data_IF_309247552819
#
_entry.id   IF_309247552819
#
_cell.length_a   1.000
_cell.length_b   1.000
_cell.length_c   1.000
_cell.angle_alpha   90.00
_cell.angle_beta   90.00
_cell.angle_gamma   90.00
#
_symmetry.space_group_name_H-M   'P 1'
#
loop_
_entity.id
_entity.type
_entity.pdbx_description
1 polymer ?
#
# COMPACT_ATOMS: atom_id res chain seq x y z
N UNK A 1 64.19 31.29 -45.75
CA UNK A 1 63.73 30.46 -45.31
C UNK A 1 63.20 29.52 -46.38
N UNK A 2 63.51 28.60 -46.79
CA UNK A 2 62.85 27.89 -47.66
C UNK A 2 61.54 26.86 -47.63
N UNK A 3 60.59 27.27 -48.33
CA UNK A 3 58.89 26.59 -48.49
C UNK A 3 59.77 24.87 -48.16
N UNK A 4 58.74 24.22 -47.47
CA UNK A 4 59.20 22.33 -47.14
C UNK A 4 58.16 22.06 -48.01
N UNK A 5 59.03 21.22 -49.23
CA UNK A 5 58.28 20.51 -50.10
C UNK A 5 56.85 19.16 -49.39
N UNK A 6 55.93 19.89 -49.96
CA UNK A 6 54.71 19.29 -49.54
C UNK A 6 54.44 17.28 -49.86
N UNK A 7 55.71 17.20 -50.45
CA UNK A 7 55.92 15.36 -51.19
C UNK A 7 56.93 14.76 -50.08
N UNK A 8 57.32 15.49 -48.93
CA UNK A 8 58.27 14.49 -47.65
C UNK A 8 57.93 14.45 -47.19
N UNK A 9 57.36 13.12 -46.61
CA UNK A 9 56.75 12.58 -45.05
C UNK A 9 57.13 13.52 -43.99
N UNK A 10 58.25 14.12 -43.86
CA UNK A 10 58.61 14.07 -43.03
C UNK A 10 57.75 15.84 -42.76
N UNK A 11 57.67 16.30 -43.67
CA UNK A 11 56.80 17.86 -43.51
C UNK A 11 55.07 17.65 -42.95
N UNK A 12 54.87 16.88 -43.76
CA UNK A 12 53.22 15.97 -43.09
C UNK A 12 53.75 15.30 -41.62
N UNK A 13 54.44 15.23 -40.91
CA UNK A 13 54.38 14.57 -39.74
C UNK A 13 55.27 15.73 -38.80
N UNK A 14 55.56 16.76 -39.12
CA UNK A 14 55.69 17.81 -38.35
C UNK A 14 54.30 18.55 -38.07
N UNK A 15 53.50 18.89 -39.33
CA UNK A 15 52.57 19.67 -39.16
C UNK A 15 51.30 18.95 -38.58
N UNK A 16 51.65 17.57 -38.76
CA UNK A 16 50.10 16.92 -37.39
C UNK A 16 51.20 17.08 -36.29
N UNK A 17 52.55 16.82 -35.77
CA UNK A 17 52.91 16.74 -34.65
C UNK A 17 53.16 18.83 -34.18
N UNK A 18 52.93 19.34 -34.47
CA UNK A 18 52.56 20.74 -34.31
C UNK A 18 51.08 21.47 -34.24
N UNK A 19 49.90 20.26 -35.23
CA UNK A 19 48.51 20.02 -34.30
C UNK A 19 47.83 19.46 -33.42
N UNK A 20 48.83 18.65 -33.21
CA UNK A 20 48.72 17.95 -31.29
C UNK A 20 49.41 18.68 -30.66
N UNK A 21 50.44 19.71 -30.86
CA UNK A 21 51.01 20.66 -29.27
C UNK A 21 50.09 21.41 -29.50
N UNK A 22 49.15 21.95 -30.20
CA UNK A 22 47.91 23.21 -30.65
C UNK A 22 46.78 22.45 -29.98
N UNK A 23 46.47 21.40 -29.96
CA UNK A 23 46.08 20.89 -29.34
C UNK A 23 45.64 21.44 -27.81
N UNK A 24 44.70 21.96 -27.23
CA UNK A 24 44.02 22.09 -26.07
C UNK A 24 43.67 21.12 -25.17
N UNK A 25 44.58 20.46 -24.79
CA UNK A 25 44.16 18.99 -24.21
C UNK A 25 43.17 19.14 -22.92
N UNK A 26 43.40 20.26 -22.19
CA UNK A 26 42.81 20.62 -21.09
C UNK A 26 41.18 21.07 -21.51
N UNK A 27 41.28 21.09 -22.60
CA UNK A 27 39.88 22.45 -22.66
C UNK A 27 39.00 21.19 -23.21
N UNK A 28 39.65 19.98 -23.96
CA UNK A 28 38.77 18.66 -24.54
C UNK A 28 38.10 17.78 -23.32
N UNK A 29 39.07 17.44 -22.09
CA UNK A 29 38.55 17.24 -20.98
C UNK A 29 37.93 17.74 -19.88
N UNK A 30 38.26 18.98 -19.69
CA UNK A 30 37.23 20.38 -19.00
C UNK A 30 35.73 19.75 -19.24
N UNK A 31 35.32 19.56 -21.32
CA UNK A 31 34.65 19.75 -21.94
C UNK A 31 33.90 18.04 -21.55
N UNK A 32 34.73 16.90 -22.20
CA UNK A 32 34.63 15.91 -21.28
C UNK A 32 33.83 15.61 -20.15
N UNK A 33 34.30 16.06 -18.99
CA UNK A 33 33.94 16.24 -17.75
C UNK A 33 32.69 17.01 -17.25
N UNK A 34 32.45 17.92 -17.97
CA UNK A 34 31.15 18.77 -17.49
C UNK A 34 29.94 18.28 -18.83
N UNK A 35 30.13 17.53 -19.81
CA UNK A 35 29.24 16.60 -20.66
C UNK A 35 28.65 15.80 -19.54
N UNK A 36 30.26 14.45 -18.87
CA UNK A 36 29.71 13.56 -17.95
C UNK A 36 28.94 14.03 -17.01
N UNK A 37 29.70 15.04 -16.05
CA UNK A 37 28.78 15.74 -15.02
C UNK A 37 27.30 16.03 -15.65
N UNK A 38 27.34 16.74 -16.32
CA UNK A 38 25.62 17.09 -17.18
C UNK A 38 24.91 16.02 -17.38
N UNK A 39 25.10 15.07 -17.40
CA UNK A 39 24.57 13.63 -18.75
C UNK A 39 24.25 13.40 -16.56
N UNK A 40 25.25 12.96 -16.00
CA UNK A 40 25.19 12.44 -14.42
C UNK A 40 24.12 12.94 -14.25
N UNK A 41 24.16 14.40 -13.63
CA UNK A 41 23.28 14.87 -12.87
C UNK A 41 21.23 14.49 -13.49
N UNK A 42 21.71 15.00 -15.09
CA UNK A 42 20.65 14.62 -15.61
C UNK A 42 19.72 13.37 -15.25
N UNK A 43 20.08 12.24 -15.38
CA UNK A 43 19.94 10.91 -15.23
C UNK A 43 19.37 10.90 -13.73
N UNK A 44 20.13 11.35 -12.81
CA UNK A 44 19.84 11.61 -11.11
C UNK A 44 18.61 12.06 -11.13
N UNK A 45 17.88 13.11 -11.59
CA UNK A 45 17.60 14.25 -11.71
C UNK A 45 15.66 13.58 -11.97
N UNK A 46 15.78 12.76 -13.61
CA UNK A 46 15.09 11.89 -13.60
C UNK A 46 14.78 10.86 -12.90
N UNK A 47 15.70 10.25 -12.49
CA UNK A 47 15.64 9.10 -11.58
C UNK A 47 15.07 9.32 -10.17
N UNK A 48 15.29 10.56 -9.30
CA UNK A 48 14.78 11.36 -8.26
C UNK A 48 12.75 11.25 -8.49
N UNK A 49 12.82 11.96 -9.27
CA UNK A 49 11.95 12.18 -10.04
C UNK A 49 10.41 10.94 -10.46
N UNK A 50 11.01 9.90 -11.12
CA UNK A 50 10.17 8.79 -10.83
C UNK A 50 10.52 7.91 -9.74
N UNK A 51 11.52 7.72 -8.87
CA UNK A 51 11.45 7.38 -7.40
C UNK A 51 10.31 7.93 -6.35
N UNK A 52 10.15 9.68 -6.95
CA UNK A 52 8.89 10.19 -5.48
C UNK A 52 7.66 9.93 -6.67
N UNK A 53 7.29 9.94 -7.58
CA UNK A 53 5.92 9.84 -8.44
C UNK A 53 5.53 7.98 -8.01
N UNK A 54 6.27 7.40 -8.04
CA UNK A 54 6.54 5.81 -7.74
C UNK A 54 5.78 6.03 -5.94
N UNK A 55 6.29 6.83 -4.99
CA UNK A 55 5.94 6.87 -4.26
C UNK A 55 4.42 7.33 -4.07
N UNK A 56 4.20 8.83 -3.90
CA UNK A 56 2.49 9.00 -4.41
C UNK A 56 1.91 8.45 -5.32
N UNK A 57 2.14 7.24 -6.15
CA UNK A 57 0.97 6.53 -6.72
C UNK A 57 0.84 5.45 -5.73
N UNK A 58 2.32 4.63 -5.15
CA UNK A 58 2.05 4.35 -4.39
C UNK A 58 1.13 4.59 -3.06
N UNK A 59 1.27 5.61 -2.48
CA UNK A 59 0.00 6.13 -1.77
C UNK A 59 -1.20 5.92 -1.89
N UNK A 60 -1.40 6.72 -2.73
CA UNK A 60 -2.46 6.80 -3.35
C UNK A 60 -3.19 5.43 -3.85
N UNK A 61 -2.45 3.94 -4.46
CA UNK A 61 -3.43 3.08 -4.61
C UNK A 61 -3.67 2.41 -3.34
N UNK A 62 -2.96 2.36 -2.52
CA UNK A 62 -3.24 1.96 -0.86
C UNK A 62 -4.31 2.90 -0.24
N UNK A 63 -4.61 3.88 -0.36
CA UNK A 63 -5.69 4.95 0.01
C UNK A 63 -6.57 4.32 -0.47
N UNK A 64 -7.09 4.18 -1.56
CA UNK A 64 -8.15 4.02 -2.04
C UNK A 64 -8.49 2.88 -1.67
N UNK A 65 -7.50 1.73 -1.61
CA UNK A 65 -8.06 0.56 -1.34
C UNK A 65 -8.69 0.37 0.42
N UNK A 66 -7.90 1.49 0.72
CA UNK A 66 -8.91 1.14 2.24
C UNK A 66 -9.76 2.11 2.71
N UNK A 67 -9.94 3.20 2.14
CA UNK A 67 -11.10 3.65 1.87
C UNK A 67 -12.20 2.98 1.01
N UNK A 68 -12.07 1.98 0.56
CA UNK A 68 -13.05 1.08 0.00
C UNK A 68 -13.27 -0.14 1.13
N UNK A 69 -12.56 -0.62 2.00
CA UNK A 69 -12.52 -0.81 2.83
C UNK A 69 -13.29 -0.31 4.36
N UNK A 70 -13.28 0.86 4.37
CA UNK A 70 -13.78 1.79 4.98
C UNK A 70 -15.49 1.91 4.82
N UNK A 71 -14.97 2.30 4.02
CA UNK A 71 -16.49 2.14 3.02
C UNK A 71 -18.11 1.30 3.12
N UNK A 72 -17.11 -0.04 2.82
CA UNK A 72 -17.68 -1.31 3.39
C UNK A 72 -17.97 -1.76 4.97
N UNK A 73 -16.99 -1.15 6.05
CA UNK A 73 -17.38 -1.78 7.24
C UNK A 73 -18.72 -0.92 7.71
N UNK A 74 -19.18 0.00 7.63
CA UNK A 74 -20.61 0.29 7.62
C UNK A 74 -21.63 -0.46 7.47
N UNK A 75 -21.42 -1.02 5.74
CA UNK A 75 -23.18 -2.02 5.33
C UNK A 75 -22.73 -3.11 5.76
N UNK A 76 -21.67 -3.87 6.32
CA UNK A 76 -21.12 -4.95 7.21
C UNK A 76 -21.63 -5.45 8.49
N UNK A 77 -21.62 -4.18 9.19
CA UNK A 77 -22.52 -3.80 10.54
C UNK A 77 -23.90 -3.87 10.11
N UNK A 78 -24.91 -3.15 9.43
CA UNK A 78 -25.91 -3.19 9.09
C UNK A 78 -26.08 -4.32 9.03
N UNK A 79 -25.40 -5.22 8.31
CA UNK A 79 -26.30 -6.65 7.07
C UNK A 79 -26.24 -7.95 8.77
N UNK A 80 -24.51 -7.77 9.62
CA UNK A 80 -24.60 -8.86 10.78
C UNK A 80 -26.26 -8.36 11.45
N UNK A 81 -26.45 -6.88 11.57
CA UNK A 81 -27.50 -6.87 12.59
C UNK A 81 -28.73 -7.05 11.90
N UNK A 82 -29.17 -7.10 10.22
CA UNK A 82 -29.89 -8.01 9.64
C UNK A 82 -30.12 -9.09 9.84
N UNK A 83 -28.96 -10.26 10.10
CA UNK A 83 -28.92 -11.27 10.13
C UNK A 83 -29.10 -11.96 11.29
N UNK A 84 -28.45 -11.33 11.97
CA UNK A 84 -28.60 -11.28 14.01
C UNK A 84 -30.81 -11.54 13.80
N UNK A 85 -31.13 -10.15 13.65
CA UNK A 85 -32.55 -9.90 13.93
C UNK A 85 -33.52 -11.00 13.59
N UNK A 86 -32.73 -11.24 11.89
CA UNK A 86 -33.52 -12.61 10.67
C UNK A 86 -33.62 -13.79 11.97
N UNK A 87 -32.58 -14.26 12.04
CA UNK A 87 -32.26 -15.45 13.14
C UNK A 87 -33.22 -15.65 14.44
N UNK A 88 -33.14 -14.27 15.09
CA UNK A 88 -34.13 -14.16 16.44
C UNK A 88 -35.76 -14.07 15.81
N UNK A 89 -36.48 -13.70 14.91
CA UNK A 89 -36.72 -13.75 13.71
C UNK A 89 -37.56 -15.25 13.95
N UNK A 90 -36.73 -15.76 13.04
CA UNK A 90 -37.01 -17.29 12.39
C UNK A 90 -36.90 -18.50 14.03
N UNK A 91 -35.90 -18.42 15.03
CA UNK A 91 -36.66 -18.77 16.40
C UNK A 91 -37.89 -18.89 16.66
N UNK A 92 -38.49 -17.22 16.90
CA UNK A 92 -39.46 -17.20 17.39
C UNK A 92 -40.45 -17.83 16.41
N UNK A 93 -40.29 -17.36 15.24
CA UNK A 93 -41.53 -18.36 14.42
C UNK A 93 -41.26 -19.65 14.40
N UNK A 94 -40.43 -20.52 14.32
CA UNK A 94 -40.26 -21.67 14.55
C UNK A 94 -40.64 -22.45 15.59
N UNK A 95 -40.94 -21.51 17.04
CA UNK A 95 -41.50 -21.98 18.12
C UNK A 95 -42.88 -21.94 18.38
N UNK A 96 -43.34 -20.43 17.78
CA UNK A 96 -44.75 -21.01 17.03
C UNK A 96 -45.13 -21.95 16.27
N UNK A 97 -44.60 -22.35 15.74
CA UNK A 97 -45.27 -23.44 14.52
C UNK A 97 -46.10 -22.51 13.66
N UNK A 98 -45.55 -21.25 12.84
CA UNK A 98 -45.54 -20.45 12.03
C UNK A 98 -45.09 -21.14 11.12
N UNK A 99 -45.33 -21.55 9.48
CA UNK A 99 -44.77 -22.15 8.65
C UNK A 99 -43.27 -21.87 8.24
N UNK A 100 -42.50 -22.90 7.61
CA UNK A 100 -40.75 -22.65 7.60
C UNK A 100 -40.37 -21.45 6.92
N UNK A 101 -40.20 -20.35 7.36
CA UNK A 101 -39.43 -19.23 6.64
C UNK A 101 -38.06 -19.89 6.74
N UNK A 102 -37.91 -19.49 4.63
CA UNK A 102 -36.74 -19.71 4.57
C UNK A 102 -35.66 -18.94 4.92
N UNK A 103 -34.00 -19.71 4.71
CA UNK A 103 -33.11 -19.52 5.94
C UNK A 103 -32.69 -17.94 5.50
N UNK A 104 -32.15 -17.28 6.36
CA UNK A 104 -31.80 -15.64 6.81
C UNK A 104 -30.98 -15.87 5.52
N UNK A 105 -30.47 -14.80 4.74
CA UNK A 105 -29.46 -14.29 3.89
C UNK A 105 -27.89 -14.17 4.72
N UNK A 106 -26.79 -14.91 4.21
CA UNK A 106 -25.72 -14.74 5.00
C UNK A 106 -25.36 -13.15 4.39
N UNK A 107 -24.38 -12.48 5.65
CA UNK A 107 -23.88 -11.68 5.29
C UNK A 107 -23.02 -11.29 4.18
N UNK A 108 -22.63 -10.63 3.64
CA UNK A 108 -21.88 -10.19 2.35
C UNK A 108 -20.07 -10.22 3.03
N UNK A 109 -19.77 -11.55 3.42
CA UNK A 109 -18.37 -11.60 3.83
C UNK A 109 -17.25 -11.74 2.91
N UNK A 110 -17.46 -12.11 1.80
CA UNK A 110 -16.35 -12.26 0.31
C UNK A 110 -15.90 -10.77 0.19
N UNK A 111 -16.95 -10.11 0.00
CA UNK A 111 -16.50 -8.26 -0.43
C UNK A 111 -15.36 -7.94 0.49
N UNK A 112 -16.06 -8.26 1.54
CA UNK A 112 -14.95 -7.52 2.50
C UNK A 112 -13.16 -8.44 2.43
N UNK A 113 -13.26 -9.50 2.71
CA UNK A 113 -12.08 -10.56 2.44
C UNK A 113 -11.52 -10.40 1.43
N UNK A 114 -12.31 -10.30 -0.11
CA UNK A 114 -11.50 -9.70 -1.01
C UNK A 114 -10.79 -8.17 -1.11
N UNK A 115 -11.58 -7.53 -0.46
CA UNK A 115 -10.74 -5.85 -0.34
C UNK A 115 -10.26 -6.03 0.36
N UNK A 116 -9.52 -6.39 1.64
CA UNK A 116 -8.42 -6.97 2.05
C UNK A 116 -7.18 -7.65 1.92
N UNK A 117 -8.10 -8.72 0.95
CA UNK A 117 -6.76 -9.42 0.01
C UNK A 117 -6.17 -8.41 -0.91
N UNK A 118 -7.19 -8.04 -1.49
CA UNK A 118 -6.56 -6.86 -2.59
C UNK A 118 -5.98 -5.66 -1.94
N UNK A 119 -6.22 -4.90 -1.20
CA UNK A 119 -5.02 -4.18 0.16
C UNK A 119 -4.15 -4.52 0.50
N UNK A 120 -3.87 -5.92 0.71
CA UNK A 120 -2.61 -6.20 1.02
C UNK A 120 -1.54 -6.87 0.16
N UNK A 121 -2.03 -7.33 -1.49
CA UNK A 121 -1.19 -7.55 -2.36
C UNK A 121 -0.50 -6.11 -3.39
N UNK A 122 -1.37 -4.87 -2.37
CA UNK A 122 -0.79 -3.44 -3.33
C UNK A 122 -0.26 -3.08 -2.04
N UNK A 123 0.02 -3.49 -1.00
CA UNK A 123 0.48 -3.16 -0.01
C UNK A 123 2.51 -3.20 -0.04
N UNK A 124 3.18 -2.28 0.51
CA UNK A 124 4.71 -2.97 0.69
C UNK A 124 5.20 -3.67 1.51
N UNK A 125 6.15 -4.02 1.89
CA UNK A 125 6.95 -5.05 2.84
C UNK A 125 6.12 -4.39 4.55
N UNK A 126 6.29 -2.94 4.42
CA UNK A 126 5.83 -2.95 5.82
C UNK A 126 4.05 -2.61 6.29
N UNK A 127 3.42 -2.01 5.54
CA UNK A 127 2.14 -1.42 5.02
C UNK A 127 1.56 -3.26 5.11
N UNK A 128 2.11 -4.24 4.31
CA UNK A 128 1.75 -5.64 4.16
C UNK A 128 1.52 -6.48 5.48
N UNK A 129 2.05 -6.30 6.60
CA UNK A 129 1.80 -6.86 8.08
C UNK A 129 0.74 -6.26 8.27
N UNK A 130 0.84 -5.22 8.19
CA UNK A 130 -0.34 -4.66 8.78
C UNK A 130 -2.42 -4.79 8.11
N UNK A 131 -1.70 -5.13 6.50
CA UNK A 131 -3.52 -5.73 5.77
C UNK A 131 -3.38 -7.28 6.19
N UNK A 132 -1.78 -7.72 6.39
CA UNK A 132 -2.32 -9.19 6.99
C UNK A 132 -2.71 -9.31 8.70
N UNK A 133 -2.56 -8.40 9.17
CA UNK A 133 -3.10 -8.93 10.78
C UNK A 133 -4.54 -7.92 10.67
N UNK A 134 -5.04 -6.89 10.06
CA UNK A 134 -6.59 -6.61 9.82
C UNK A 134 -6.72 -7.99 9.05
N UNK A 135 -6.59 -8.47 7.80
CA UNK A 135 -7.38 -9.87 7.29
C UNK A 135 -7.37 -10.97 8.21
N UNK A 136 -6.80 -10.96 8.88
CA UNK A 136 -6.80 -12.14 10.04
C UNK A 136 -7.69 -12.01 11.29
N UNK A 137 -7.65 -10.30 11.35
CA UNK A 137 -8.63 -9.94 12.64
C UNK A 137 -9.98 -9.91 12.22
N UNK A 138 -10.32 -10.04 10.64
CA UNK A 138 -11.74 -9.87 9.97
C UNK A 138 -11.98 -11.35 9.94
N UNK A 139 -11.48 -12.36 9.81
CA UNK A 139 -11.42 -13.93 10.20
C UNK A 139 -12.31 -14.20 11.36
N UNK A 140 -11.76 -13.73 12.03
CA UNK A 140 -11.35 -13.59 13.57
C UNK A 140 -13.06 -12.96 14.19
N UNK A 141 -13.33 -12.38 13.80
CA UNK A 141 -14.76 -11.13 13.97
C UNK A 141 -15.24 -12.01 13.30
N UNK A 142 -15.16 -12.75 11.85
CA UNK A 142 -16.69 -13.33 11.61
C UNK A 142 -16.82 -14.58 11.92
N UNK A 143 -16.09 -14.96 12.73
CA UNK A 143 -16.31 -16.17 13.54
C UNK A 143 -16.69 -16.38 14.56
N UNK A 144 -17.44 -14.76 15.41
CA UNK A 144 -17.85 -14.51 16.51
C UNK A 144 -19.51 -15.36 16.35
N UNK A 145 -20.11 -15.30 17.92
CA UNK A 145 -21.67 -15.61 17.38
C UNK A 145 -22.10 -14.44 17.56
N UNK A 146 -21.63 -13.40 18.53
CA UNK A 146 -22.10 -12.30 19.15
C UNK A 146 -22.16 -10.84 18.47
N UNK A 147 -23.46 -11.01 17.61
CA UNK A 147 -23.44 -9.71 16.99
C UNK A 147 -23.08 -8.03 17.10
N UNK A 148 -22.95 -7.77 18.76
CA UNK A 148 -22.67 -7.28 19.47
C UNK A 148 -21.10 -6.53 19.10
N UNK A 149 -20.60 -7.71 19.58
CA UNK A 149 -19.12 -7.92 19.82
C UNK A 149 -18.10 -7.65 18.13
N UNK A 150 -18.93 -8.67 17.55
CA UNK A 150 -18.74 -8.29 15.95
C UNK A 150 -18.69 -6.59 15.17
N UNK A 151 -19.99 -6.18 15.68
CA UNK A 151 -20.13 -4.35 15.20
C UNK A 151 -18.77 -3.74 16.04
N UNK A 152 -18.75 -4.00 17.44
CA UNK A 152 -17.41 -3.49 18.18
C UNK A 152 -16.07 -3.33 17.91
N UNK A 153 -15.97 -4.91 17.55
CA UNK A 153 -15.01 -5.12 16.91
C UNK A 153 -14.25 -4.55 15.04
N UNK A 154 -15.06 -4.49 14.69
CA UNK A 154 -15.01 -3.90 13.36
C UNK A 154 -15.13 -2.20 13.37
N UNK A 155 -15.66 -1.84 14.07
CA UNK A 155 -15.09 -0.44 14.75
C UNK A 155 -14.08 -0.25 15.27
N UNK A 156 -13.42 -1.39 15.51
CA UNK A 156 -12.02 -0.90 16.15
C UNK A 156 -11.24 -1.60 15.37
N UNK A 157 -11.62 -2.34 14.32
CA UNK A 157 -10.89 -2.61 13.03
C UNK A 157 -10.66 -1.37 12.07
N UNK A 158 -12.00 -0.66 11.72
CA UNK A 158 -11.90 0.28 11.29
C UNK A 158 -11.13 1.83 11.50
N UNK A 159 -11.45 1.85 13.22
CA UNK A 159 -11.09 2.79 13.55
C UNK A 159 -9.24 3.06 13.38
N UNK A 160 -8.41 1.73 13.80
CA UNK A 160 -7.04 1.56 13.46
C UNK A 160 -6.87 2.11 12.32
N UNK A 161 -7.18 1.14 11.23
CA UNK A 161 -7.30 1.34 9.82
C UNK A 161 -7.10 2.75 9.47
N UNK A 162 -8.26 3.43 9.70
CA UNK A 162 -8.26 4.72 9.73
C UNK A 162 -7.30 5.88 9.82
N UNK A 163 -6.85 5.61 11.18
CA UNK A 163 -5.51 6.19 12.39
C UNK A 163 -4.88 6.07 11.60
N UNK A 164 -4.49 4.65 11.22
CA UNK A 164 -2.98 4.25 10.39
C UNK A 164 -2.60 5.23 9.32
N UNK A 165 -3.67 5.21 8.31
CA UNK A 165 -3.90 6.16 6.90
C UNK A 165 -3.60 7.53 7.09
N UNK A 166 -3.64 7.82 8.82
CA UNK A 166 -3.63 9.51 8.59
C UNK A 166 -2.42 9.82 9.45
N UNK A 167 -1.28 8.29 9.51
CA UNK A 167 -0.38 9.22 10.21
C UNK A 167 -0.41 8.95 11.78
N UNK A 168 -1.70 9.06 12.36
CA UNK A 168 -1.93 9.33 13.58
C UNK A 168 -1.13 8.36 14.82
N UNK A 169 -1.36 7.65 14.37
CA UNK A 169 -0.77 5.96 15.30
C UNK A 169 1.00 5.33 14.38
N UNK A 170 1.23 4.71 15.02
CA UNK A 170 2.63 3.87 14.74
C UNK A 170 2.31 2.44 14.17
N UNK A 171 3.10 2.22 13.54
CA UNK A 171 2.85 0.87 12.51
C UNK A 171 2.27 -0.75 13.55
N UNK A 172 3.16 -0.53 15.33
CA UNK A 172 2.68 -0.73 16.10
C UNK A 172 1.49 -0.68 17.26
N UNK A 173 1.16 0.39 17.36
CA UNK A 173 0.01 0.69 17.64
C UNK A 173 -1.03 0.55 17.12
N UNK A 174 -1.16 0.43 15.66
CA UNK A 174 -2.08 -0.16 14.62
C UNK A 174 -2.42 -1.70 14.85
N UNK A 175 -1.25 -2.41 14.73
CA UNK A 175 -1.31 -3.60 15.08
C UNK A 175 -1.84 -4.36 16.56
N UNK A 176 -1.27 -3.73 17.32
CA UNK A 176 -1.83 -4.06 18.62
C UNK A 176 -3.45 -3.68 18.38
N UNK A 177 -4.01 -2.38 17.80
CA UNK A 177 -5.29 -2.44 17.94
C UNK A 177 -6.26 -3.19 16.94
N UNK A 178 -5.86 -3.64 15.50
CA UNK A 178 -6.21 -4.57 15.02
C UNK A 178 -6.06 -6.07 15.36
N UNK A 179 -5.03 -6.60 16.85
CA UNK A 179 -5.17 -7.62 17.69
C UNK A 179 -6.00 -7.67 18.45
N UNK A 180 -6.29 -6.58 18.76
CA UNK A 180 -7.36 -6.13 20.16
C UNK A 180 -9.00 -6.34 19.48
N UNK A 181 -9.07 -6.15 18.38
CA UNK A 181 -10.30 -6.08 17.44
C UNK A 181 -10.54 -7.57 17.53
N UNK A 182 -9.69 -8.35 16.82
CA UNK A 182 -9.92 -10.08 17.17
C UNK A 182 -10.03 -10.63 17.98
N UNK A 183 -9.23 -10.43 19.28
CA UNK A 183 -9.40 -11.35 20.84
C UNK A 183 -10.98 -10.67 21.32
N UNK A 184 -11.52 -9.17 20.76
CA UNK A 184 -12.67 -8.83 21.31
C UNK A 184 -13.86 -9.06 20.87
N UNK A 185 -13.60 -10.07 19.44
CA UNK A 185 -14.70 -11.55 19.54
C UNK A 185 -14.62 -12.35 19.52
N UNK A 186 -13.64 -13.17 19.98
CA UNK A 186 -13.27 -14.04 20.47
C UNK A 186 -13.61 -14.13 22.04
N UNK A 187 -13.19 -13.39 23.06
CA UNK A 187 -13.37 -13.74 24.24
C UNK A 187 -14.77 -13.52 24.84
N UNK A 188 -15.49 -14.60 24.92
CA UNK A 188 -16.58 -14.40 26.04
C UNK A 188 -16.58 -13.96 27.31
N UNK A 189 -15.62 -13.41 27.86
CA UNK A 189 -15.45 -13.17 29.24
C UNK A 189 -14.94 -11.59 29.69
N UNK A 190 -14.70 -10.80 29.12
CA UNK A 190 -14.10 -9.74 29.03
C UNK A 190 -15.27 -8.40 28.76
N UNK A 191 -16.19 -8.64 28.55
CA UNK A 191 -16.80 -6.99 28.41
C UNK A 191 -17.86 -7.32 29.45
N UNK A 192 -17.91 -7.72 30.97
CA UNK A 192 -18.71 -7.70 31.91
C UNK A 192 -18.24 -6.48 32.95
N UNK A 193 -17.04 -6.46 32.71
CA UNK A 193 -16.47 -5.44 34.11
C UNK A 193 -16.35 -4.05 33.50
N UNK A 194 -16.94 -3.33 32.55
CA UNK A 194 -17.45 -2.30 32.10
C UNK A 194 -18.11 -1.40 32.19
#
# INVERSE_FOLDING_TARGET
MSPCDPDLIACQISTVTEAIGSWNWNSFFATLIATGLGGALGVLGIWLGFRWQRRQQYTLTLDDAVVAILQHLPSQATEIKRAHNAKIDHFVNMASHTSPQEEPPEADHLTMMMLLEVAQVRARRGDQEIMLDALRSYDQIRGSLDSKRQMQALGVLGGALSRWRSDIWTAEEVRASIGRAGQLAMDPNETDNS
#
